data_IF_675331544503
#
_entry.id   IF_675331544503
#
_cell.length_a   1.000
_cell.length_b   1.000
_cell.length_c   1.000
_cell.angle_alpha   90.00
_cell.angle_beta   90.00
_cell.angle_gamma   90.00
#
_symmetry.space_group_name_H-M   'P 1'
#
loop_
_entity.id
_entity.type
_entity.pdbx_description
1 polymer ?
#
# COMPACT_ATOMS: atom_id res chain seq x y z
N UNK A 1 43.03 -53.06 42.72
CA UNK A 1 42.83 -52.47 41.38
C UNK A 1 41.46 -51.75 42.13
N UNK A 2 42.11 -50.40 42.14
CA UNK A 2 41.35 -48.87 42.30
C UNK A 2 41.13 -48.68 40.81
N UNK A 3 40.60 -47.86 40.61
CA UNK A 3 39.75 -47.34 39.64
C UNK A 3 39.12 -45.81 39.89
N UNK A 4 40.27 -44.91 39.44
CA UNK A 4 40.38 -43.67 39.43
C UNK A 4 39.52 -42.97 38.41
N UNK A 5 37.66 -42.73 39.07
CA UNK A 5 37.37 -41.60 37.78
C UNK A 5 38.03 -40.27 37.90
N UNK A 6 38.15 -39.92 36.47
CA UNK A 6 38.78 -37.97 36.23
C UNK A 6 37.37 -37.66 35.79
N UNK A 7 36.62 -36.98 36.55
CA UNK A 7 35.99 -35.87 36.22
C UNK A 7 35.93 -35.05 35.51
N UNK A 8 35.52 -34.67 34.46
CA UNK A 8 36.28 -33.69 33.50
C UNK A 8 34.77 -32.64 33.66
N UNK A 9 35.85 -31.61 34.63
CA UNK A 9 35.12 -30.42 34.07
C UNK A 9 34.88 -29.69 32.37
N UNK A 10 33.49 -29.91 32.17
CA UNK A 10 33.35 -29.02 31.32
C UNK A 10 33.51 -27.44 31.39
N UNK A 11 33.95 -26.91 31.26
CA UNK A 11 33.94 -25.16 31.28
C UNK A 11 33.23 -24.80 29.98
N UNK A 12 31.55 -24.60 30.45
CA UNK A 12 31.26 -23.87 30.24
C UNK A 12 31.56 -22.31 29.72
N UNK A 13 32.04 -22.14 28.41
CA UNK A 13 32.38 -20.86 27.73
C UNK A 13 31.04 -20.49 27.84
N UNK A 14 31.40 -19.31 28.07
CA UNK A 14 29.98 -18.38 28.19
C UNK A 14 30.49 -17.03 26.95
N UNK A 15 29.73 -17.80 25.37
CA UNK A 15 30.48 -17.21 24.45
C UNK A 15 29.17 -16.00 24.21
N UNK A 16 30.06 -14.67 25.25
CA UNK A 16 29.25 -13.94 24.51
C UNK A 16 29.01 -13.47 23.13
N UNK A 17 27.93 -13.62 22.85
CA UNK A 17 27.65 -14.10 21.35
C UNK A 17 27.76 -12.05 20.84
N UNK A 18 28.93 -11.68 20.62
CA UNK A 18 28.62 -10.58 19.75
C UNK A 18 27.63 -10.59 18.80
N UNK A 19 26.42 -9.18 18.99
CA UNK A 19 25.54 -9.23 17.84
C UNK A 19 26.12 -9.29 16.28
N UNK A 20 26.10 -9.78 15.17
CA UNK A 20 26.42 -9.59 13.98
C UNK A 20 26.31 -8.38 13.47
N UNK A 21 27.79 -7.94 12.56
CA UNK A 21 27.78 -6.89 12.56
C UNK A 21 26.56 -6.03 11.80
N UNK A 22 25.95 -5.07 12.18
CA UNK A 22 25.00 -4.38 11.68
C UNK A 22 24.73 -3.28 10.76
N UNK A 23 26.41 -2.88 10.27
CA UNK A 23 26.62 -1.82 9.40
C UNK A 23 25.76 -2.19 8.12
N UNK A 24 24.98 -1.31 7.43
CA UNK A 24 24.33 -1.90 6.15
C UNK A 24 25.45 -1.06 5.01
N UNK A 25 25.55 -1.99 4.07
CA UNK A 25 24.50 -3.06 3.59
C UNK A 25 24.94 -4.34 4.22
N UNK A 26 23.33 -4.87 4.80
CA UNK A 26 24.02 -6.41 5.20
C UNK A 26 23.31 -7.14 4.40
N UNK A 27 23.99 -8.27 4.52
CA UNK A 27 23.96 -9.50 3.50
C UNK A 27 22.86 -10.35 4.48
N UNK A 28 21.44 -10.73 3.74
CA UNK A 28 20.42 -11.48 4.43
C UNK A 28 20.21 -12.12 3.37
N UNK A 29 19.57 -13.92 4.06
CA UNK A 29 18.08 -14.24 3.25
C UNK A 29 17.38 -13.80 3.22
N UNK A 30 16.03 -13.37 2.54
CA UNK A 30 15.23 -13.58 2.75
C UNK A 30 14.13 -13.93 1.47
N UNK A 31 12.80 -14.38 1.27
CA UNK A 31 12.23 -14.83 0.76
C UNK A 31 11.62 -13.86 -0.02
N UNK A 32 12.12 -14.35 -1.81
CA UNK A 32 11.98 -13.56 -2.95
C UNK A 32 11.22 -14.02 -3.85
N UNK A 33 10.11 -13.60 -4.72
CA UNK A 33 9.17 -14.29 -5.50
C UNK A 33 10.57 -14.27 -6.94
N UNK A 34 10.68 -15.91 -6.93
CA UNK A 34 11.18 -16.40 -8.43
C UNK A 34 10.21 -16.18 -9.36
N UNK A 35 10.48 -16.44 -10.50
CA UNK A 35 10.05 -16.92 -11.74
C UNK A 35 9.25 -18.07 -12.04
N UNK A 36 8.87 -18.92 -11.39
CA UNK A 36 8.37 -19.81 -11.33
C UNK A 36 7.28 -19.37 -10.44
N UNK A 37 6.75 -18.57 -9.61
CA UNK A 37 5.97 -17.77 -9.16
C UNK A 37 5.90 -17.99 -7.46
N UNK A 38 7.07 -18.73 -6.93
CA UNK A 38 6.79 -19.08 -5.72
C UNK A 38 7.96 -18.71 -4.76
N UNK A 39 7.81 -17.99 -3.53
CA UNK A 39 8.62 -17.75 -3.09
C UNK A 39 9.93 -18.60 -2.31
N UNK A 40 11.05 -17.72 -2.64
CA UNK A 40 12.21 -18.75 -2.64
C UNK A 40 13.57 -18.06 -1.26
N UNK A 41 14.29 -18.84 -0.65
CA UNK A 41 14.85 -17.78 0.09
C UNK A 41 15.86 -17.88 -1.40
N UNK A 42 16.30 -16.34 -0.98
CA UNK A 42 17.69 -15.41 -1.63
C UNK A 42 18.58 -14.57 -0.97
N UNK A 43 19.93 -14.79 -1.41
CA UNK A 43 20.80 -13.80 -0.53
C UNK A 43 20.12 -12.47 -1.02
N UNK A 44 20.02 -11.14 -0.27
CA UNK A 44 19.77 -9.76 -0.44
C UNK A 44 20.50 -8.83 0.37
N UNK A 45 20.42 -7.79 -0.09
CA UNK A 45 21.22 -6.71 0.78
C UNK A 45 19.91 -5.92 1.15
N UNK A 46 20.32 -5.33 2.70
CA UNK A 46 19.58 -4.42 3.04
C UNK A 46 20.31 -2.97 3.62
N UNK A 47 20.16 -2.08 2.19
CA UNK A 47 21.12 -0.82 2.33
C UNK A 47 20.33 -0.15 3.37
N UNK A 48 19.31 0.25 4.13
CA UNK A 48 18.89 0.73 5.22
C UNK A 48 19.00 0.31 6.36
N UNK A 49 19.14 -1.07 6.57
CA UNK A 49 18.46 -1.38 7.93
C UNK A 49 20.56 -0.66 9.13
N UNK A 50 20.08 -0.38 10.06
CA UNK A 50 20.96 0.15 11.16
C UNK A 50 20.97 -0.78 12.30
N UNK A 51 19.76 -1.49 12.53
CA UNK A 51 19.87 -2.81 13.16
C UNK A 51 19.05 -4.05 12.92
N UNK A 52 19.83 -4.98 12.55
CA UNK A 52 19.44 -6.23 12.23
C UNK A 52 18.76 -7.26 12.94
N UNK A 53 19.19 -6.85 14.02
CA UNK A 53 18.80 -8.47 15.13
C UNK A 53 17.41 -7.30 15.61
N UNK A 54 17.34 -5.70 16.24
CA UNK A 54 16.30 -5.13 16.66
C UNK A 54 15.16 -5.02 15.27
N UNK A 55 15.68 -5.38 13.72
CA UNK A 55 15.28 -4.82 12.26
C UNK A 55 14.81 -3.24 12.53
N UNK A 56 15.47 -2.87 12.32
CA UNK A 56 15.50 -1.28 12.57
C UNK A 56 16.11 -0.56 11.46
N UNK A 57 15.37 0.57 10.68
CA UNK A 57 16.65 1.40 9.37
C UNK A 57 15.90 2.41 9.19
N UNK A 58 16.23 2.89 8.10
CA UNK A 58 15.22 4.38 7.67
C UNK A 58 14.29 3.64 6.75
N UNK A 59 13.79 3.17 6.88
CA UNK A 59 12.98 2.75 5.95
C UNK A 59 11.54 2.50 6.83
N UNK A 60 12.17 1.35 8.03
CA UNK A 60 10.97 0.80 9.16
C UNK A 60 11.42 0.47 10.13
N UNK A 61 11.09 0.88 11.36
CA UNK A 61 10.91 0.23 12.62
C UNK A 61 10.17 -0.91 13.26
N UNK A 62 10.59 -2.21 13.43
CA UNK A 62 10.19 -3.34 13.78
C UNK A 62 9.35 -3.39 14.94
N UNK A 63 8.05 -3.46 15.42
CA UNK A 63 7.78 -3.69 17.07
C UNK A 63 6.52 -4.67 17.15
N UNK A 64 7.19 -5.98 17.84
CA UNK A 64 6.45 -6.60 18.35
C UNK A 64 5.44 -6.54 19.42
N UNK A 65 4.08 -7.50 19.33
CA UNK A 65 2.99 -7.71 20.70
C UNK A 65 2.45 -6.24 20.79
N UNK A 66 2.44 -5.09 20.19
CA UNK A 66 1.68 -4.16 20.28
C UNK A 66 0.31 -4.70 20.49
N UNK A 67 -1.09 -3.52 21.49
CA UNK A 67 -2.34 -3.94 21.54
C UNK A 67 -2.62 -2.75 20.64
N UNK A 68 -3.82 -2.84 19.92
CA UNK A 68 -4.43 -1.84 18.65
C UNK A 68 -5.99 -2.13 19.16
N UNK A 69 -6.61 -1.25 19.23
CA UNK A 69 -8.16 -1.71 19.80
C UNK A 69 -9.21 -0.33 19.55
N UNK A 70 -10.12 -0.48 18.23
CA UNK A 70 -11.18 0.20 18.17
C UNK A 70 -12.49 0.18 18.74
N UNK A 71 -12.65 0.51 19.57
CA UNK A 71 -14.06 0.73 20.04
C UNK A 71 -14.66 1.67 21.09
N UNK A 72 -15.78 1.67 20.09
CA UNK A 72 -16.79 3.05 19.93
C UNK A 72 -17.39 3.27 21.32
N UNK A 73 -17.27 2.55 22.37
CA UNK A 73 -17.22 2.58 23.68
C UNK A 73 -15.85 3.09 24.90
N UNK A 74 -14.98 3.37 23.68
CA UNK A 74 -14.33 3.14 24.99
C UNK A 74 -14.07 5.06 25.70
N UNK A 75 -13.83 4.95 26.67
CA UNK A 75 -13.98 6.28 27.34
C UNK A 75 -12.86 7.68 26.71
N UNK A 76 -11.35 6.69 26.86
CA UNK A 76 -10.35 7.20 26.07
C UNK A 76 -10.51 7.81 24.31
N UNK A 77 -11.25 6.89 24.05
CA UNK A 77 -11.02 7.60 22.55
C UNK A 77 -12.20 8.36 22.30
N UNK A 78 -13.21 8.33 23.08
CA UNK A 78 -14.41 9.31 22.99
C UNK A 78 -14.35 10.53 23.46
N UNK A 79 -12.92 10.41 24.46
CA UNK A 79 -12.87 11.90 24.81
C UNK A 79 -11.28 12.66 24.14
N UNK A 80 -11.02 11.71 23.28
CA UNK A 80 -9.86 12.14 22.59
C UNK A 80 -10.55 13.37 21.27
N UNK A 81 -9.90 14.24 21.70
CA UNK A 81 -9.81 16.07 20.85
C UNK A 81 -8.98 16.36 20.31
N UNK A 82 -7.35 15.88 20.45
CA UNK A 82 -5.67 15.62 19.29
C UNK A 82 -6.03 14.73 18.29
N UNK A 83 -4.94 14.20 17.69
CA UNK A 83 -4.86 13.28 17.00
C UNK A 83 -3.69 12.74 17.85
N UNK A 84 -2.94 12.90 18.40
CA UNK A 84 -2.07 12.64 19.42
C UNK A 84 -2.85 11.84 20.29
N UNK A 85 -4.17 11.96 20.94
CA UNK A 85 -5.26 11.40 22.18
C UNK A 85 -5.92 10.82 21.41
N UNK A 86 -5.89 10.50 20.32
CA UNK A 86 -6.86 9.51 19.40
C UNK A 86 -5.49 8.16 19.24
N UNK A 87 -4.60 8.57 18.89
CA UNK A 87 -3.58 7.46 18.84
C UNK A 87 -3.43 6.69 19.84
N UNK A 88 -3.47 7.64 21.37
CA UNK A 88 -2.81 7.07 22.45
C UNK A 88 -4.04 6.14 22.81
N UNK A 89 -5.08 6.48 22.83
CA UNK A 89 -6.32 5.97 22.93
C UNK A 89 -6.51 4.58 22.61
N UNK A 90 -6.29 4.63 20.99
CA UNK A 90 -5.88 3.14 20.45
C UNK A 90 -4.83 2.55 20.69
N UNK A 91 -3.52 2.92 21.01
CA UNK A 91 -2.58 2.10 21.25
C UNK A 91 -2.81 1.71 22.66
N UNK A 92 -3.02 0.75 22.86
CA UNK A 92 -3.28 -0.02 24.50
C UNK A 92 -2.00 -0.44 25.03
N UNK A 93 -1.12 -1.26 23.99
CA UNK A 93 -0.16 -1.18 24.11
C UNK A 93 1.23 -1.15 23.11
N UNK A 94 1.83 -0.51 23.08
CA UNK A 94 2.89 0.01 21.99
C UNK A 94 3.69 -1.43 21.86
N UNK A 95 3.67 -2.28 22.16
CA UNK A 95 4.66 -3.64 22.34
C UNK A 95 6.07 -3.32 22.33
N UNK A 96 7.29 -3.84 21.96
CA UNK A 96 8.45 -3.85 22.16
C UNK A 96 9.10 -4.01 20.79
N UNK A 97 10.44 -4.09 20.92
CA UNK A 97 11.13 -3.88 19.80
C UNK A 97 11.19 -5.64 19.64
N UNK A 98 11.35 -5.80 18.13
CA UNK A 98 11.42 -7.59 18.28
C UNK A 98 12.74 -7.74 18.20
N UNK A 99 13.08 -9.02 18.41
CA UNK A 99 14.44 -9.91 18.18
C UNK A 99 15.00 -10.93 17.43
N UNK A 100 15.45 -10.56 16.15
CA UNK A 100 15.92 -11.26 14.85
C UNK A 100 16.85 -12.35 15.20
N UNK A 101 16.55 -14.02 15.25
CA UNK A 101 17.61 -14.98 15.39
C UNK A 101 17.88 -15.40 13.79
N UNK A 102 19.80 -14.78 13.71
CA UNK A 102 20.32 -15.46 12.89
C UNK A 102 21.69 -16.67 12.74
N UNK A 103 21.76 -17.32 11.77
CA UNK A 103 22.67 -17.94 11.19
C UNK A 103 23.73 -17.83 10.42
N UNK A 104 24.87 -17.47 10.70
CA UNK A 104 26.15 -16.73 10.07
C UNK A 104 26.73 -17.85 8.81
N UNK A 105 26.21 -18.16 7.38
CA UNK A 105 27.21 -18.56 6.82
C UNK A 105 27.58 -17.87 5.34
N UNK A 106 28.80 -18.05 5.55
CA UNK A 106 29.55 -17.64 3.90
C UNK A 106 29.50 -15.94 4.12
N UNK A 107 28.96 -15.47 5.05
CA UNK A 107 29.10 -13.71 5.34
C UNK A 107 27.70 -13.21 4.56
N UNK A 108 26.58 -14.31 4.96
CA UNK A 108 25.42 -14.09 4.98
C UNK A 108 24.43 -14.48 6.22
N UNK A 109 23.80 -13.59 6.77
CA UNK A 109 23.02 -13.87 7.73
C UNK A 109 21.45 -14.66 7.10
N UNK A 110 21.57 -15.99 7.33
CA UNK A 110 19.80 -16.47 7.33
C UNK A 110 18.90 -16.49 8.57
N UNK A 111 18.01 -16.21 8.55
CA UNK A 111 17.00 -16.22 9.50
C UNK A 111 16.77 -17.90 9.94
N UNK A 112 16.87 -17.67 11.47
CA UNK A 112 16.98 -18.95 11.99
C UNK A 112 15.85 -19.69 12.48
N UNK A 113 14.85 -18.78 12.70
CA UNK A 113 13.18 -19.33 12.51
C UNK A 113 12.47 -18.76 11.42
N UNK A 114 11.46 -18.82 11.90
CA UNK A 114 10.12 -18.57 11.11
C UNK A 114 9.77 -16.81 11.19
N UNK A 115 9.70 -16.79 12.31
CA UNK A 115 9.29 -14.85 12.65
C UNK A 115 10.61 -14.43 11.88
N UNK A 116 11.77 -14.55 11.93
CA UNK A 116 12.83 -14.11 11.10
C UNK A 116 12.44 -13.84 10.05
N UNK A 117 12.47 -14.93 9.16
CA UNK A 117 12.46 -14.92 7.67
C UNK A 117 10.99 -14.08 7.55
N UNK A 118 10.08 -13.99 8.36
CA UNK A 118 8.71 -13.45 7.99
C UNK A 118 8.95 -11.52 8.18
N UNK A 119 10.01 -11.29 8.88
CA UNK A 119 10.04 -10.04 9.30
C UNK A 119 11.20 -9.53 8.16
N UNK A 120 12.41 -10.32 8.50
CA UNK A 120 13.16 -9.79 7.29
C UNK A 120 12.79 -9.46 5.68
N UNK A 121 12.04 -10.33 5.37
CA UNK A 121 10.96 -10.57 4.28
C UNK A 121 10.06 -8.94 4.25
N UNK A 122 9.30 -8.53 5.47
CA UNK A 122 8.35 -8.01 5.51
C UNK A 122 9.76 -6.50 5.50
N UNK A 123 10.54 -6.60 6.01
CA UNK A 123 11.77 -5.13 5.56
C UNK A 123 12.20 -5.41 4.08
N UNK A 124 12.57 -6.49 3.94
CA UNK A 124 13.38 -6.11 2.41
C UNK A 124 11.97 -5.55 1.59
N UNK A 125 10.81 -6.23 1.62
CA UNK A 125 9.89 -5.68 0.81
C UNK A 125 9.43 -4.33 1.40
N UNK A 126 9.37 -3.41 2.14
CA UNK A 126 9.72 -1.93 2.87
C UNK A 126 10.72 -1.56 1.65
N UNK A 127 11.45 -1.65 2.15
CA UNK A 127 12.76 -1.19 1.24
C UNK A 127 12.95 -0.99 -0.52
N UNK A 128 12.55 -2.38 -0.64
CA UNK A 128 11.81 -2.67 -2.25
C UNK A 128 10.74 -1.40 -2.78
N UNK A 129 9.73 -1.15 -1.95
CA UNK A 129 8.82 -0.38 -1.77
C UNK A 129 9.12 1.27 -2.04
N UNK A 130 10.19 1.40 -0.90
CA UNK A 130 10.43 2.86 -0.65
C UNK A 130 11.86 3.09 -1.96
N UNK A 131 12.23 2.31 -2.38
CA UNK A 131 13.59 2.38 -3.49
C UNK A 131 12.78 2.36 -4.49
N UNK A 132 11.02 1.78 -4.70
CA UNK A 132 10.56 2.03 -6.11
C UNK A 132 9.74 3.78 -6.15
N UNK A 133 9.50 3.87 -4.68
CA UNK A 133 8.81 5.60 -5.02
C UNK A 133 9.96 6.23 -5.21
N UNK A 134 11.09 6.34 -4.38
CA UNK A 134 12.15 7.37 -4.45
C UNK A 134 12.53 7.61 -6.12
N UNK A 135 12.63 6.04 -6.87
CA UNK A 135 13.61 6.17 -8.04
C UNK A 135 12.50 6.29 -9.36
N UNK A 136 11.52 5.60 -9.55
CA UNK A 136 10.53 5.53 -10.18
C UNK A 136 9.52 6.58 -9.90
N UNK A 137 8.86 6.65 -8.87
CA UNK A 137 7.99 7.55 -7.95
C UNK A 137 8.44 8.99 -8.22
N UNK A 138 9.92 9.12 -8.22
CA UNK A 138 10.74 10.29 -7.97
C UNK A 138 10.48 11.36 -6.68
N UNK A 139 10.19 10.32 -5.62
CA UNK A 139 9.85 10.88 -3.89
C UNK A 139 11.07 11.56 -3.73
N UNK A 140 11.86 12.82 -3.39
CA UNK A 140 12.70 13.14 -2.64
C UNK A 140 12.74 11.95 -1.37
N UNK A 141 14.14 11.60 -0.49
CA UNK A 141 13.98 11.19 0.71
C UNK A 141 13.40 11.68 1.81
N UNK A 142 14.13 12.90 1.69
CA UNK A 142 13.01 13.51 2.86
C UNK A 142 11.97 13.81 3.24
N UNK A 143 11.20 13.49 2.22
CA UNK A 143 9.54 13.40 2.09
C UNK A 143 9.25 11.94 2.87
N UNK A 144 9.82 11.08 3.30
CA UNK A 144 9.04 9.82 4.04
C UNK A 144 9.34 10.17 5.15
N UNK A 145 9.74 11.68 5.90
CA UNK A 145 9.82 11.93 7.11
C UNK A 145 10.83 11.04 7.89
N UNK A 146 10.31 10.26 9.06
CA UNK A 146 10.61 9.55 10.10
C UNK A 146 10.62 8.07 9.85
N UNK A 147 11.44 6.66 10.10
CA UNK A 147 11.00 5.38 9.54
C UNK A 147 9.70 5.26 10.24
N UNK A 148 9.06 4.84 9.45
CA UNK A 148 7.77 3.67 10.02
C UNK A 148 7.62 2.77 10.65
N UNK A 149 6.88 2.78 11.57
CA UNK A 149 6.48 1.85 13.16
C UNK A 149 6.05 0.62 11.94
N UNK A 150 6.34 -0.11 12.26
CA UNK A 150 6.00 -1.78 11.49
C UNK A 150 5.78 -3.01 13.00
N UNK A 151 4.78 -2.88 13.20
CA UNK A 151 3.83 -3.61 14.53
C UNK A 151 3.76 -4.70 13.56
N UNK A 152 4.42 -6.07 14.12
CA UNK A 152 4.90 -7.31 13.84
C UNK A 152 3.57 -7.89 14.64
N UNK A 153 2.63 -8.93 14.35
CA UNK A 153 1.71 -9.68 15.05
C UNK A 153 1.30 -8.50 15.72
N UNK A 154 0.74 -7.62 16.05
CA UNK A 154 -0.09 -6.82 16.49
C UNK A 154 -1.72 -7.81 16.98
N UNK A 155 -2.44 -7.41 18.44
CA UNK A 155 -3.69 -7.57 18.53
C UNK A 155 -4.14 -6.49 17.80
N UNK A 156 -4.95 -6.66 16.96
CA UNK A 156 -5.73 -5.10 16.38
C UNK A 156 -7.31 -5.64 16.24
N UNK A 157 -7.74 -5.22 17.32
CA UNK A 157 -9.21 -5.10 16.99
C UNK A 157 -10.28 -4.57 17.07
N UNK A 158 -11.04 -4.34 15.89
CA UNK A 158 -12.32 -3.44 15.79
C UNK A 158 -13.78 -4.24 16.33
N UNK A 159 -13.68 -3.99 17.94
CA UNK A 159 -14.77 -3.82 19.09
C UNK A 159 -15.87 -3.91 18.55
N UNK A 160 -16.80 -2.82 17.36
CA UNK A 160 -17.83 -2.73 17.16
C UNK A 160 -18.25 -3.74 15.86
N UNK A 161 -17.12 -4.71 15.40
CA UNK A 161 -17.54 -5.34 14.44
C UNK A 161 -17.17 -7.01 14.78
N UNK A 162 -16.03 -7.26 15.51
CA UNK A 162 -15.87 -8.30 16.49
C UNK A 162 -14.63 -8.07 17.70
N UNK A 163 -14.50 -8.45 19.02
CA UNK A 163 -13.97 -9.03 19.61
C UNK A 163 -12.82 -9.71 19.05
N UNK A 164 -12.46 -10.51 18.88
CA UNK A 164 -11.97 -10.65 18.23
C UNK A 164 -10.32 -10.59 17.38
N UNK A 165 -9.16 -10.47 17.62
CA UNK A 165 -8.00 -9.44 16.64
C UNK A 165 -7.98 -10.33 15.22
N UNK A 166 -8.29 -9.18 14.26
CA UNK A 166 -7.83 -9.36 13.08
C UNK A 166 -6.94 -10.10 12.55
N UNK A 167 -6.94 -11.15 11.01
CA UNK A 167 -6.05 -12.06 11.38
C UNK A 167 -5.93 -11.75 10.15
N UNK A 168 -4.49 -12.81 8.91
CA UNK A 168 -4.52 -13.01 7.73
C UNK A 168 -5.20 -11.46 6.61
N UNK A 169 -4.33 -10.30 7.56
CA UNK A 169 -3.85 -9.29 6.90
C UNK A 169 -2.53 -8.35 6.87
N UNK A 170 -2.29 -7.44 5.88
CA UNK A 170 -1.49 -6.28 6.25
C UNK A 170 -1.92 -5.35 5.86
N UNK A 171 -2.00 -4.01 6.63
CA UNK A 171 -2.58 -2.63 6.51
C UNK A 171 -1.56 -1.12 6.66
N UNK A 172 -1.59 -0.33 6.20
CA UNK A 172 -1.02 0.48 5.92
C UNK A 172 -2.14 1.51 6.90
N UNK A 173 -2.25 1.87 9.01
CA UNK A 173 -3.06 2.58 9.40
C UNK A 173 -2.62 3.91 9.68
N UNK A 174 -2.90 4.54 8.88
CA UNK A 174 -2.91 6.21 8.54
C UNK A 174 -2.88 6.84 10.01
N UNK A 175 -4.28 6.18 11.08
CA UNK A 175 -4.65 6.89 12.62
C UNK A 175 -2.98 6.90 13.21
N UNK A 176 -2.56 5.76 12.97
CA UNK A 176 -1.10 5.95 13.94
C UNK A 176 0.02 6.13 13.03
N UNK A 177 0.14 6.13 11.74
CA UNK A 177 1.10 6.44 10.52
C UNK A 177 1.90 5.39 10.28
N UNK A 178 1.41 4.34 10.93
CA UNK A 178 2.11 2.66 11.09
C UNK A 178 1.27 2.10 10.23
N UNK A 179 2.24 0.24 9.84
CA UNK A 179 2.02 -0.57 9.09
C UNK A 179 1.92 -1.54 10.22
N UNK A 180 1.18 -2.40 10.06
CA UNK A 180 0.20 -3.82 11.11
C UNK A 180 0.92 -4.88 9.57
N UNK A 181 1.27 -5.81 10.42
CA UNK A 181 1.28 -7.13 9.70
C UNK A 181 0.74 -7.63 10.51
N UNK A 182 -0.61 -8.24 10.16
CA UNK A 182 -1.07 -9.18 11.02
C UNK A 182 -1.05 -10.62 11.41
N UNK A 183 -1.39 -10.72 12.58
CA UNK A 183 -0.91 -12.96 12.67
C UNK A 183 -1.94 -13.21 11.65
N UNK A 184 -1.31 -14.28 11.34
CA UNK A 184 -2.26 -15.56 10.07
C UNK A 184 -2.15 -16.57 10.67
N UNK A 185 -4.13 -17.28 10.73
CA UNK A 185 -4.26 -18.06 11.23
C UNK A 185 -3.97 -19.88 10.19
N UNK A 186 -3.92 -19.42 8.89
CA UNK A 186 -3.58 -20.46 8.36
C UNK A 186 -2.25 -20.30 7.64
N UNK A 187 -1.58 -21.36 7.32
CA UNK A 187 -0.61 -21.26 6.66
C UNK A 187 -0.67 -21.38 5.43
N UNK A 188 -1.29 -20.16 4.40
CA UNK A 188 -1.40 -19.67 3.07
C UNK A 188 0.42 -19.36 2.45
N UNK A 189 -0.01 -20.24 1.03
CA UNK A 189 1.50 -20.13 0.41
C UNK A 189 2.53 -19.26 0.85
N UNK A 190 1.76 -18.22 0.41
CA UNK A 190 2.90 -16.38 0.92
C UNK A 190 2.01 -15.62 2.16
N UNK A 191 2.52 -15.29 3.07
CA UNK A 191 1.39 -14.94 4.12
C UNK A 191 1.74 -12.94 3.26
N UNK A 192 0.49 -12.57 3.42
CA UNK A 192 0.12 -11.22 2.91
C UNK A 192 1.75 -10.42 3.41
N UNK A 193 2.12 -10.57 4.87
CA UNK A 193 3.11 -10.07 5.05
C UNK A 193 4.68 -10.04 4.65
N UNK A 194 4.54 -11.42 3.66
CA UNK A 194 5.73 -11.87 2.58
C UNK A 194 5.80 -11.43 1.00
N UNK A 195 4.15 -11.05 1.10
CA UNK A 195 3.87 -10.43 -0.64
C UNK A 195 4.19 -9.38 -1.02
N UNK A 196 6.12 -9.24 -1.61
CA UNK A 196 6.52 -7.88 -1.94
C UNK A 196 5.41 -6.90 -3.13
N UNK A 197 4.48 -7.11 -3.13
CA UNK A 197 3.30 -6.57 -4.30
C UNK A 197 2.37 -6.08 -2.94
N UNK A 198 1.89 -6.80 -2.30
CA UNK A 198 0.74 -5.95 -1.24
C UNK A 198 1.91 -4.87 -0.48
N UNK A 199 3.07 -5.28 0.25
CA UNK A 199 3.62 -4.22 0.91
C UNK A 199 4.19 -3.16 0.02
N UNK A 200 3.83 -3.19 -1.07
CA UNK A 200 3.72 -2.29 -1.92
C UNK A 200 2.61 -1.10 -2.24
N UNK A 201 1.26 -2.27 -2.19
CA UNK A 201 0.15 -1.75 -1.89
C UNK A 201 0.10 -0.62 -0.78
N UNK A 202 0.42 -1.47 0.19
CA UNK A 202 0.10 -0.25 1.63
C UNK A 202 1.28 0.37 1.83
N UNK A 203 2.08 0.37 1.48
CA UNK A 203 3.15 1.57 0.98
C UNK A 203 3.04 2.55 0.02
N UNK A 204 1.91 2.18 -0.70
CA UNK A 204 1.69 3.27 -1.74
C UNK A 204 0.11 4.13 -0.77
N UNK A 205 -0.39 3.42 0.02
CA UNK A 205 -1.39 4.31 1.09
C UNK A 205 -0.57 5.13 1.92
N UNK A 206 0.66 4.85 2.44
CA UNK A 206 1.30 5.93 3.47
C UNK A 206 1.86 7.28 2.61
N UNK A 207 2.47 6.95 1.17
CA UNK A 207 2.65 7.43 0.47
C UNK A 207 1.37 8.81 -0.37
N UNK A 208 0.44 8.55 -0.19
CA UNK A 208 -1.29 8.59 -0.52
C UNK A 208 -1.54 9.06 0.74
N UNK A 209 -1.25 8.82 1.94
CA UNK A 209 -1.60 9.45 2.77
C UNK A 209 -0.23 11.16 3.24
N UNK A 210 0.92 10.76 2.79
CA UNK A 210 1.41 11.85 3.09
C UNK A 210 1.81 13.28 2.06
N UNK A 211 1.11 12.71 0.56
CA UNK A 211 0.95 13.76 -0.09
C UNK A 211 -0.32 14.08 -0.25
N UNK A 212 -1.42 13.34 -0.70
CA UNK A 212 -2.96 13.65 -1.02
C UNK A 212 -3.83 13.90 0.33
N UNK A 213 -3.02 13.08 1.19
CA UNK A 213 -3.75 13.64 2.55
C UNK A 213 -3.22 14.55 3.41
N UNK A 214 -2.15 15.18 3.21
CA UNK A 214 -0.78 16.12 3.71
C UNK A 214 -0.66 15.65 4.74
N UNK A 215 -0.69 14.17 4.95
CA UNK A 215 0.30 13.76 6.11
C UNK A 215 -0.95 13.26 7.37
N UNK A 216 -2.10 13.99 7.35
CA UNK A 216 -2.54 13.85 8.83
C UNK A 216 -3.61 12.37 8.54
N UNK A 217 -3.15 11.96 10.50
CA UNK A 217 -3.66 11.33 10.72
C UNK A 217 -5.52 11.30 10.50
N UNK A 218 -5.95 11.85 10.39
CA UNK A 218 -7.41 12.41 9.64
C UNK A 218 -7.56 13.74 8.94
N UNK A 219 -7.51 12.68 7.56
CA UNK A 219 -7.86 13.49 6.50
C UNK A 219 -8.59 14.22 6.55
N UNK A 220 -8.79 15.65 6.33
CA UNK A 220 -9.58 16.57 6.67
C UNK A 220 -11.03 16.67 6.05
N UNK A 221 -10.68 16.77 4.03
CA UNK A 221 -11.87 16.14 3.48
C UNK A 221 -12.41 14.68 3.92
N UNK A 222 -12.15 13.56 4.06
CA UNK A 222 -12.84 12.49 4.83
C UNK A 222 -13.64 12.57 6.30
N UNK A 223 -12.86 13.33 6.74
CA UNK A 223 -13.53 13.45 7.94
C UNK A 223 -14.62 14.83 8.41
N UNK A 224 -14.50 15.87 7.36
CA UNK A 224 -16.01 16.86 7.42
C UNK A 224 -17.01 15.97 6.06
N UNK A 225 -16.22 15.20 5.14
CA UNK A 225 -18.00 14.47 4.31
C UNK A 225 -18.07 13.33 4.66
N UNK A 226 -17.56 12.40 5.44
CA UNK A 226 -18.44 11.18 6.11
C UNK A 226 -19.52 11.89 7.18
N UNK A 227 -20.07 12.86 7.75
CA UNK A 227 -20.99 13.98 8.75
C UNK A 227 -22.32 13.73 7.16
N UNK A 228 -22.05 13.48 6.43
CA UNK A 228 -22.85 13.99 4.98
C UNK A 228 -23.90 12.50 5.07
N UNK A 229 -25.38 12.60 4.50
CA UNK A 229 -26.10 11.21 4.66
C UNK A 229 -25.66 10.54 3.01
N UNK A 230 -25.19 11.09 2.05
CA UNK A 230 -24.26 10.61 1.03
C UNK A 230 -22.88 11.30 1.21
N UNK A 231 -21.86 10.70 0.95
CA UNK A 231 -20.61 11.07 0.52
C UNK A 231 -19.52 10.77 -0.38
N UNK A 232 -20.17 11.12 -1.84
CA UNK A 232 -19.61 10.81 -3.17
C UNK A 232 -18.07 11.29 -2.97
N UNK A 233 -17.92 12.80 -2.58
CA UNK A 233 -16.51 13.17 -2.74
C UNK A 233 -15.23 12.33 -1.70
N UNK A 234 -15.61 11.45 -0.67
CA UNK A 234 -15.36 10.40 0.13
C UNK A 234 -14.81 9.20 -0.54
N UNK A 235 -16.28 8.65 -1.18
CA UNK A 235 -15.99 7.08 -2.01
C UNK A 235 -15.23 7.50 -3.11
N UNK A 236 -14.94 8.27 -3.62
CA UNK A 236 -14.56 8.90 -4.87
C UNK A 236 -12.70 8.81 -4.29
N UNK A 237 -12.29 9.64 -3.43
CA UNK A 237 -11.49 9.43 -2.84
C UNK A 237 -10.76 8.65 -2.72
N UNK A 238 -11.75 7.62 -1.59
CA UNK A 238 -10.66 6.10 -1.12
C UNK A 238 -11.03 5.62 -1.74
N UNK A 239 -11.39 5.41 -3.27
CA UNK A 239 -11.17 4.78 -4.77
C UNK A 239 -10.13 4.57 -5.44
N UNK A 240 -10.15 6.15 -5.30
CA UNK A 240 -8.72 6.14 -6.03
C UNK A 240 -7.07 6.16 -5.02
N UNK A 241 -7.72 5.80 -4.05
CA UNK A 241 -6.33 5.70 -2.56
C UNK A 241 -6.21 4.19 -3.14
N UNK A 242 -6.86 3.57 -2.92
CA UNK A 242 -6.86 1.79 -3.02
C UNK A 242 -6.71 1.77 -4.57
N UNK A 243 -6.89 2.41 -5.49
CA UNK A 243 -6.83 1.95 -7.21
C UNK A 243 -5.17 2.36 -7.46
N UNK A 244 -4.98 3.25 -6.79
CA UNK A 244 -3.41 3.73 -7.08
C UNK A 244 -2.61 3.35 -6.56
N UNK A 245 -2.66 2.73 -4.98
CA UNK A 245 -2.30 1.51 -4.22
C UNK A 245 -1.59 0.38 -4.97
N UNK A 246 -2.67 0.00 -5.64
CA UNK A 246 -2.85 -1.15 -7.01
C UNK A 246 -2.05 -0.73 -8.17
N UNK A 247 -2.33 0.22 -8.23
CA UNK A 247 -1.65 0.29 -9.64
C UNK A 247 0.28 1.07 -9.48
N UNK A 248 0.01 1.58 -8.08
CA UNK A 248 1.90 1.29 -7.89
C UNK A 248 2.65 -0.05 -7.04
N UNK A 249 2.13 -0.83 -7.09
CA UNK A 249 1.77 -2.29 -6.11
C UNK A 249 2.50 -2.96 -7.80
N UNK A 250 1.40 -3.22 -8.23
CA UNK A 250 2.33 -3.44 -9.68
C UNK A 250 3.97 -2.92 -10.23
N UNK A 251 3.66 -1.56 -10.24
CA UNK A 251 4.94 -1.08 -11.20
C UNK A 251 6.00 -1.49 -9.86
N UNK A 252 6.03 -1.43 -8.43
CA UNK A 252 7.07 -2.10 -8.01
C UNK A 252 7.48 -3.56 -7.95
N UNK A 253 6.34 -4.71 -8.78
CA UNK A 253 6.65 -5.78 -9.31
C UNK A 253 7.48 -5.31 -10.37
N UNK A 254 7.80 -5.06 -10.96
CA UNK A 254 8.47 -4.47 -12.02
C UNK A 254 10.12 -4.42 -11.74
N UNK A 255 10.33 -3.97 -10.90
CA UNK A 255 11.65 -3.49 -10.02
C UNK A 255 12.30 -4.68 -9.46
N UNK A 256 11.12 -5.60 -9.13
CA UNK A 256 11.81 -7.04 -8.38
C UNK A 256 12.54 -8.09 -9.73
N UNK A 257 13.57 -7.86 -10.29
CA UNK A 257 14.24 -8.49 -11.41
C UNK A 257 14.96 -9.69 -11.03
N UNK A 258 14.77 -9.69 -9.77
CA UNK A 258 16.12 -11.00 -9.27
C UNK A 258 15.15 -12.39 -10.16
N UNK A 259 13.82 -12.47 -10.44
CA UNK A 259 13.36 -13.79 -11.34
C UNK A 259 12.70 -13.41 -12.71
N UNK A 260 13.50 -12.61 -13.44
CA UNK A 260 12.88 -12.36 -14.54
C UNK A 260 11.31 -12.46 -15.48
N UNK A 261 10.42 -12.21 -14.24
CA UNK A 261 8.89 -12.75 -14.59
C UNK A 261 8.17 -11.58 -15.45
N UNK A 262 9.23 -10.14 -15.11
CA UNK A 262 8.49 -8.64 -15.34
C UNK A 262 7.51 -8.35 -14.44
N UNK A 263 6.39 -7.55 -14.66
CA UNK A 263 5.53 -6.72 -13.64
C UNK A 263 4.52 -7.68 -13.82
N UNK A 264 4.32 -7.69 -12.43
CA UNK A 264 2.68 -9.09 -12.02
C UNK A 264 1.35 -7.69 -11.47
N UNK A 265 0.84 -7.93 -12.71
CA UNK A 265 -0.41 -7.86 -12.69
C UNK A 265 -1.66 -8.84 -11.64
N UNK A 266 -0.98 -9.26 -11.33
CA UNK A 266 -1.62 -10.32 -9.99
C UNK A 266 -1.07 -10.59 -9.09
N UNK A 267 -0.23 -9.55 -8.52
CA UNK A 267 0.40 -10.34 -7.34
C UNK A 267 -0.07 -10.57 -5.95
N UNK A 268 -1.31 -10.22 -6.15
CA UNK A 268 -2.85 -10.44 -5.20
C UNK A 268 -2.57 -12.39 -5.23
N UNK A 269 -2.23 -12.86 -6.76
CA UNK A 269 -2.11 -14.63 -6.56
C UNK A 269 -1.58 -15.36 -5.90
N UNK A 270 -0.20 -15.04 -5.30
CA UNK A 270 0.76 -15.51 -4.43
C UNK A 270 -0.02 -15.55 -3.30
N UNK A 271 -0.65 -15.13 -2.35
CA UNK A 271 -1.51 -14.95 -1.30
C UNK A 271 -2.76 -15.72 -1.28
N UNK A 272 -3.67 -15.20 -2.19
CA UNK A 272 -4.48 -15.57 -2.64
C UNK A 272 -5.09 -16.62 -3.63
N UNK A 273 -5.24 -17.99 -2.99
CA UNK A 273 -5.56 -19.24 -3.51
C UNK A 273 -6.48 -20.07 -3.39
N UNK A 274 -6.78 -21.00 -4.15
CA UNK A 274 -8.18 -21.38 -3.87
C UNK A 274 -9.25 -21.17 -4.14
N UNK A 275 -10.16 -21.80 -4.18
CA UNK A 275 -12.31 -21.87 -4.27
C UNK A 275 -12.15 -20.71 -3.22
N UNK A 276 -11.49 -20.23 -2.47
CA UNK A 276 -12.27 -19.16 -1.51
C UNK A 276 -12.37 -17.75 -1.50
N UNK A 277 -10.72 -17.41 -1.93
CA UNK A 277 -9.79 -16.58 -2.45
C UNK A 277 -9.52 -16.18 -3.59
N UNK A 278 -9.70 -17.05 -4.53
CA UNK A 278 -9.50 -17.17 -6.14
C UNK A 278 -9.81 -15.90 -6.49
N UNK A 279 -11.23 -15.77 -6.12
CA UNK A 279 -12.07 -14.14 -6.36
C UNK A 279 -11.40 -13.21 -6.98
N UNK A 280 -10.35 -13.04 -5.14
CA UNK A 280 -10.23 -11.70 -4.89
C UNK A 280 -8.91 -11.47 -6.38
N UNK A 281 -8.13 -12.75 -6.53
CA UNK A 281 -6.93 -12.58 -7.72
C UNK A 281 -7.96 -11.82 -9.09
N UNK A 282 -8.72 -12.86 -9.28
CA UNK A 282 -9.20 -12.58 -10.84
C UNK A 282 -10.22 -11.16 -10.69
N UNK A 283 -11.14 -10.76 -9.62
CA UNK A 283 -11.53 -9.38 -9.38
C UNK A 283 -10.89 -8.03 -9.22
N UNK A 284 -9.30 -8.54 -8.74
CA UNK A 284 -8.13 -7.55 -8.97
C UNK A 284 -6.98 -7.58 -9.65
N UNK A 285 -6.85 -8.47 -10.69
CA UNK A 285 -6.25 -8.48 -11.68
C UNK A 285 -6.05 -6.93 -12.69
N UNK A 286 -5.08 -6.06 -13.09
CA UNK A 286 -5.30 -5.10 -13.74
C UNK A 286 -4.97 -5.47 -15.10
N UNK A 287 -4.95 -6.11 -15.86
CA UNK A 287 -4.53 -7.04 -17.22
C UNK A 287 -5.63 -7.12 -18.15
N UNK A 288 -6.88 -7.00 -16.97
CA UNK A 288 -7.97 -7.67 -17.74
C UNK A 288 -8.84 -5.69 -18.47
N UNK A 289 -9.24 -6.33 -19.51
CA UNK A 289 -9.83 -5.31 -20.37
C UNK A 289 -11.67 -5.00 -20.38
N UNK A 290 -11.76 -6.26 -19.61
CA UNK A 290 -13.42 -6.09 -19.96
C UNK A 290 -13.77 -5.24 -18.52
N UNK A 291 -13.16 -4.71 -18.02
CA UNK A 291 -13.77 -4.20 -16.68
C UNK A 291 -14.20 -2.66 -16.58
N UNK A 292 -15.46 -3.17 -16.49
CA UNK A 292 -16.42 -1.98 -16.73
C UNK A 292 -17.42 -1.23 -15.56
N UNK A 293 -17.12 -0.18 -15.13
CA UNK A 293 -18.30 0.71 -14.22
C UNK A 293 -19.49 -0.05 -14.42
N UNK A 294 -20.14 -0.37 -13.89
CA UNK A 294 -21.51 -0.51 -14.20
C UNK A 294 -22.70 1.12 -13.61
N UNK A 295 -24.22 0.85 -13.85
CA UNK A 295 -24.81 1.21 -13.21
C UNK A 295 -24.82 1.57 -11.86
N UNK A 296 -24.97 0.37 -11.14
CA UNK A 296 -25.27 -0.05 -10.12
C UNK A 296 -24.08 0.83 -8.69
N UNK A 297 -23.02 0.47 -9.27
CA UNK A 297 -21.61 0.74 -8.98
C UNK A 297 -21.39 2.10 -8.60
N UNK A 298 -21.63 2.90 -10.25
CA UNK A 298 -21.67 4.25 -10.35
C UNK A 298 -22.74 5.17 -9.52
N UNK A 299 -24.17 4.77 -9.44
CA UNK A 299 -24.74 4.88 -8.17
C UNK A 299 -24.92 5.02 -7.06
N UNK A 300 -23.81 3.62 -6.11
CA UNK A 300 -23.37 3.18 -4.76
C UNK A 300 -22.40 4.50 -4.68
N UNK A 301 -21.69 4.86 -5.65
CA UNK A 301 -20.53 5.67 -5.18
C UNK A 301 -20.59 6.50 -5.24
N UNK A 302 -22.00 7.45 -6.20
CA UNK A 302 -22.86 9.05 -5.78
C UNK A 302 -23.77 9.22 -4.82
N UNK A 303 -23.91 8.14 -4.21
CA UNK A 303 -25.67 8.10 -3.59
C UNK A 303 -25.26 7.52 -2.04
N UNK A 304 -24.11 6.52 -1.67
CA UNK A 304 -24.24 6.13 -0.58
C UNK A 304 -23.30 7.12 0.45
N UNK A 305 -23.54 6.82 1.65
CA UNK A 305 -22.38 7.33 2.58
C UNK A 305 -21.20 6.24 2.55
N UNK A 306 -19.87 6.63 3.44
CA UNK A 306 -19.11 5.58 3.58
C UNK A 306 -19.06 4.88 4.06
N UNK A 307 -19.52 4.41 5.32
CA UNK A 307 -20.46 3.23 5.93
C UNK A 307 -20.70 2.10 4.89
N UNK A 308 -21.67 2.54 4.41
CA UNK A 308 -22.76 1.93 2.86
C UNK A 308 -21.47 1.53 1.75
N UNK A 309 -20.47 2.27 1.46
CA UNK A 309 -20.03 2.41 0.29
C UNK A 309 -18.68 1.22 1.07
N UNK A 310 -18.14 0.88 1.73
CA UNK A 310 -17.22 -0.17 2.46
C UNK A 310 -17.26 -1.16 1.73
N UNK A 311 -16.19 -1.20 1.14
CA UNK A 311 -15.98 -2.82 0.09
C UNK A 311 -15.72 -2.25 -1.53
N UNK A 312 -16.74 -1.41 -1.59
CA UNK A 312 -16.74 -0.91 -3.27
C UNK A 312 -15.83 0.34 -3.85
N UNK A 313 -14.73 0.53 -2.57
CA UNK A 313 -13.90 1.36 -2.78
C UNK A 313 -12.96 0.23 -3.64
N UNK A 314 -12.66 -1.04 -3.39
CA UNK A 314 -11.69 -1.55 -3.93
C UNK A 314 -12.13 -1.78 -5.31
N UNK A 315 -13.23 -1.65 -5.89
CA UNK A 315 -14.03 -2.29 -7.26
C UNK A 315 -13.73 -0.88 -8.13
N UNK A 316 -14.40 0.23 -7.53
CA UNK A 316 -13.83 1.36 -8.40
C UNK A 316 -12.27 1.70 -8.61
N UNK A 317 -11.70 1.82 -7.51
CA UNK A 317 -10.20 1.74 -7.26
C UNK A 317 -9.59 0.51 -8.61
N UNK A 318 -9.76 -0.57 -8.36
CA UNK A 318 -9.54 -1.55 -9.28
C UNK A 318 -9.90 -1.18 -10.75
N UNK A 319 -10.67 -0.75 -11.31
CA UNK A 319 -11.15 0.06 -12.85
C UNK A 319 -10.57 1.05 -13.01
N UNK A 320 -9.88 1.73 -11.72
CA UNK A 320 -9.11 3.22 -11.83
C UNK A 320 -7.63 2.47 -12.43
N UNK A 321 -7.07 1.26 -11.60
CA UNK A 321 -5.89 0.60 -11.44
C UNK A 321 -5.71 0.25 -13.48
N UNK A 322 -6.72 -0.44 -13.39
CA UNK A 322 -6.75 -1.46 -14.72
C UNK A 322 -6.70 -0.10 -15.75
N UNK A 323 -7.57 0.83 -15.96
CA UNK A 323 -7.52 1.48 -16.65
C UNK A 323 -6.18 2.30 -17.04
N UNK A 324 -5.27 2.90 -15.90
CA UNK A 324 -4.10 3.27 -16.46
C UNK A 324 -2.88 2.56 -16.35
N UNK A 325 -3.32 1.11 -16.56
CA UNK A 325 -2.36 -0.04 -16.86
C UNK A 325 -2.39 -0.26 -18.17
N UNK A 326 -4.13 -0.63 -18.79
CA UNK A 326 -3.96 -0.37 -20.25
C UNK A 326 -3.28 0.83 -21.40
N UNK A 327 -3.69 2.10 -20.23
CA UNK A 327 -2.99 3.41 -21.19
C UNK A 327 -1.62 3.38 -21.05
N UNK A 328 -1.04 3.30 -19.81
CA UNK A 328 0.64 3.34 -19.66
C UNK A 328 1.27 2.06 -20.27
N UNK A 329 0.48 0.81 -21.10
CA UNK A 329 1.06 -0.23 -21.45
C UNK A 329 0.86 0.22 -23.13
N UNK A 330 -0.16 0.67 -23.20
CA UNK A 330 -0.29 0.74 -25.20
C UNK A 330 0.44 1.73 -25.51
N UNK A 331 1.15 2.87 -24.79
CA UNK A 331 2.13 3.74 -25.17
C UNK A 331 3.12 3.35 -24.75
N UNK A 332 3.62 2.20 -24.24
CA UNK A 332 4.97 1.80 -23.45
C UNK A 332 5.91 2.87 -22.80
N UNK A 333 4.44 3.72 -22.08
CA UNK A 333 5.07 4.72 -20.77
C UNK A 333 4.67 4.84 -19.69
N UNK A 334 4.68 3.22 -19.37
CA UNK A 334 4.18 2.95 -17.46
C UNK A 334 4.80 3.94 -16.67
N UNK A 335 6.04 3.94 -17.01
CA UNK A 335 7.09 4.54 -15.41
C UNK A 335 7.32 6.12 -15.90
N UNK A 336 6.70 6.55 -16.84
CA UNK A 336 6.44 8.12 -17.05
C UNK A 336 4.78 8.32 -16.17
N UNK A 337 3.75 7.42 -16.37
CA UNK A 337 2.95 7.47 -15.83
C UNK A 337 2.87 7.49 -14.57
N UNK A 338 3.64 6.24 -13.47
CA UNK A 338 3.70 6.18 -12.50
C UNK A 338 4.20 7.20 -11.73
N UNK A 339 5.10 8.26 -12.37
CA UNK A 339 5.41 9.10 -11.87
C UNK A 339 4.84 10.69 -11.96
N UNK A 340 3.90 10.40 -13.13
CA UNK A 340 3.17 11.58 -12.97
C UNK A 340 2.10 11.42 -12.22
N UNK A 341 1.67 10.41 -11.96
CA UNK A 341 0.55 9.91 -10.84
C UNK A 341 1.20 10.68 -9.31
N UNK A 342 2.22 9.92 -8.96
CA UNK A 342 3.09 10.62 -7.83
C UNK A 342 2.84 12.35 -7.50
N UNK A 343 3.60 12.80 -8.51
CA UNK A 343 3.49 14.31 -8.65
C UNK A 343 1.93 14.66 -8.65
N UNK A 344 1.13 14.05 -9.26
CA UNK A 344 -0.38 14.59 -8.95
C UNK A 344 -1.16 14.36 -7.62
N UNK A 345 -0.41 13.86 -6.45
CA UNK A 345 -0.83 13.62 -5.05
C UNK A 345 -0.98 15.20 -4.56
N UNK A 346 0.15 15.86 -4.48
CA UNK A 346 0.32 17.43 -3.88
C UNK A 346 1.13 18.11 -4.86
N UNK A 347 0.06 19.14 -5.98
CA UNK A 347 0.86 20.01 -6.42
C UNK A 347 0.02 21.63 -6.77
N UNK A 348 0.69 22.68 -5.64
CA UNK A 348 0.16 23.87 -5.52
C UNK A 348 -0.39 24.65 -7.16
N UNK A 349 0.51 24.15 -7.59
CA UNK A 349 0.11 24.75 -9.26
C UNK A 349 -1.20 24.96 -9.48
N UNK A 350 -1.71 25.90 -9.75
CA UNK A 350 -2.67 26.47 -10.34
C UNK A 350 -3.17 25.90 -11.88
N UNK A 351 -2.35 25.31 -12.16
CA UNK A 351 -2.62 24.56 -13.77
C UNK A 351 -2.40 23.00 -13.98
N UNK A 352 -1.93 22.92 -12.63
CA UNK A 352 -1.69 21.25 -12.11
C UNK A 352 -2.02 21.36 -10.96
N UNK A 353 -3.12 21.44 -10.29
CA UNK A 353 -3.42 21.46 -8.74
C UNK A 353 -3.61 19.79 -8.59
N UNK A 354 -2.93 19.31 -7.16
CA UNK A 354 -3.00 18.08 -7.16
C UNK A 354 -4.10 17.81 -6.28
N UNK A 355 -4.24 16.25 -6.45
CA UNK A 355 -5.49 15.55 -5.72
C UNK A 355 -6.02 16.24 -4.47
N UNK A 356 -4.61 16.44 -3.56
CA UNK A 356 -5.08 17.57 -2.26
C UNK A 356 -5.58 18.62 -2.59
N UNK A 357 -4.84 19.61 -3.33
CA UNK A 357 -5.76 20.67 -3.82
C UNK A 357 -6.57 20.59 -4.21
N UNK A 358 -7.29 19.71 -5.01
CA UNK A 358 -8.43 19.74 -5.45
C UNK A 358 -9.71 19.38 -4.40
N UNK A 359 -9.28 18.55 -3.55
CA UNK A 359 -10.24 18.07 -2.75
C UNK A 359 -10.60 19.02 -1.56
N UNK A 360 -8.98 20.08 -1.15
CA UNK A 360 -9.55 21.19 -0.01
C UNK A 360 -9.99 22.14 -0.33
N UNK A 361 -10.27 22.24 -2.21
CA UNK A 361 -10.59 23.25 -2.77
C UNK A 361 -12.36 22.86 -2.68
N UNK A 362 -13.02 22.08 -2.29
CA UNK A 362 -14.10 21.43 -2.34
C UNK A 362 -15.07 20.94 -0.72
N UNK A 363 -13.59 21.47 0.34
CA UNK A 363 -14.40 20.64 1.26
C UNK A 363 -16.09 21.49 1.58
N UNK A 364 -16.11 22.25 1.46
CA UNK A 364 -17.40 23.05 2.15
C UNK A 364 -18.89 22.10 1.44
N UNK A 365 -18.66 21.45 -0.05
CA UNK A 365 -19.45 20.71 -1.11
C UNK A 365 -19.01 19.92 -1.75
N UNK A 366 -19.25 18.22 -1.16
CA UNK A 366 -17.93 17.46 -1.70
C UNK A 366 -18.65 16.67 -2.83
N UNK A 367 -19.73 17.39 -3.42
CA UNK A 367 -20.49 17.16 -5.07
C UNK A 367 -19.51 18.02 -5.96
N UNK A 368 -18.62 18.20 -5.37
CA UNK A 368 -17.75 19.36 -6.01
C UNK A 368 -16.65 18.62 -6.98
N UNK A 369 -16.37 17.28 -5.90
CA UNK A 369 -15.07 16.66 -5.92
C UNK A 369 -15.85 15.67 -7.04
N UNK A 370 -16.03 15.34 -8.00
CA UNK A 370 -16.53 14.50 -8.74
C UNK A 370 -15.04 13.57 -9.22
N UNK A 371 -15.46 12.24 -10.50
CA UNK A 371 -14.58 11.61 -10.83
C UNK A 371 -13.77 11.83 -11.78
N UNK A 372 -14.12 13.05 -12.84
CA UNK A 372 -13.38 14.10 -13.48
C UNK A 372 -12.55 14.83 -12.74
N UNK A 373 -12.84 15.60 -11.87
CA UNK A 373 -12.38 16.36 -10.71
C UNK A 373 -10.86 15.49 -10.50
N UNK A 374 -11.07 14.27 -9.46
CA UNK A 374 -10.07 13.55 -9.25
C UNK A 374 -9.19 13.35 -10.65
N UNK A 375 -9.41 12.77 -11.59
CA UNK A 375 -8.77 12.31 -12.31
C UNK A 375 -8.23 13.45 -13.46
N UNK A 376 -8.57 14.92 -13.14
CA UNK A 376 -8.09 15.80 -13.82
C UNK A 376 -6.31 15.67 -13.02
N UNK A 377 -6.56 15.49 -11.70
CA UNK A 377 -5.62 15.33 -11.28
C UNK A 377 -3.83 14.70 -12.01
N UNK A 378 -4.68 13.35 -12.28
CA UNK A 378 -3.54 12.64 -12.95
C UNK A 378 -3.13 13.12 -14.48
N UNK A 379 -4.45 13.53 -15.26
CA UNK A 379 -4.28 14.01 -16.87
C UNK A 379 -3.73 14.99 -16.71
N UNK A 380 -3.43 16.03 -15.75
CA UNK A 380 -2.60 17.56 -16.14
C UNK A 380 -1.75 17.35 -15.81
N UNK A 381 -0.84 16.32 -15.10
CA UNK A 381 0.24 15.75 -15.04
C UNK A 381 0.79 15.21 -16.15
N UNK A 382 0.41 14.51 -16.78
CA UNK A 382 1.11 13.86 -18.01
C UNK A 382 1.33 14.96 -18.79
N UNK A 383 2.49 15.20 -19.72
CA UNK A 383 2.89 16.37 -21.04
C UNK A 383 3.24 15.73 -21.64
N UNK A 384 3.39 14.42 -22.18
CA UNK A 384 3.51 13.45 -23.53
C UNK A 384 1.74 13.39 -24.39
N UNK A 385 1.72 14.12 -25.09
CA UNK A 385 0.40 13.90 -25.15
C UNK A 385 -0.31 12.65 -25.93
N UNK A 386 0.75 11.53 -26.04
CA UNK A 386 0.15 10.34 -26.44
C UNK A 386 -0.36 9.51 -25.68
N UNK A 387 0.37 9.29 -24.66
CA UNK A 387 -0.16 9.19 -23.48
C UNK A 387 -1.10 9.62 -22.62
N UNK A 388 -1.35 11.09 -22.50
CA UNK A 388 -2.29 11.71 -21.83
C UNK A 388 -3.60 11.64 -22.94
N UNK A 389 -3.62 11.24 -24.15
CA UNK A 389 -4.89 10.78 -24.64
C UNK A 389 -5.39 9.48 -24.35
N UNK A 390 -4.03 8.14 -24.85
CA UNK A 390 -4.59 7.35 -24.09
C UNK A 390 -4.99 7.05 -22.57
N UNK A 391 -4.52 7.74 -21.76
CA UNK A 391 -5.03 7.88 -20.31
C UNK A 391 -6.97 8.37 -20.43
N UNK A 392 -6.78 9.55 -20.92
CA UNK A 392 -8.17 9.97 -21.12
C UNK A 392 -9.13 9.08 -21.74
N UNK A 393 -8.96 8.23 -22.53
CA UNK A 393 -9.53 7.20 -23.47
C UNK A 393 -9.84 6.07 -21.88
N UNK A 394 -9.37 5.63 -21.40
CA UNK A 394 -9.24 4.27 -20.71
C UNK A 394 -10.23 5.12 -19.42
N UNK A 395 -9.78 5.92 -18.73
CA UNK A 395 -10.64 6.74 -17.75
C UNK A 395 -12.44 6.95 -17.95
N UNK A 396 -12.35 7.47 -19.21
CA UNK A 396 -14.07 7.84 -20.02
C UNK A 396 -14.40 6.72 -19.79
N UNK A 397 -13.36 5.62 -20.15
CA UNK A 397 -14.24 3.83 -20.60
C UNK A 397 -14.45 3.06 -19.63
N UNK A 398 -13.78 2.69 -18.71
CA UNK A 398 -13.71 2.05 -17.71
C UNK A 398 -13.96 2.63 -16.58
N UNK A 399 -13.97 3.89 -16.31
CA UNK A 399 -14.96 4.77 -15.15
C UNK A 399 -15.91 5.49 -15.59
N UNK A 400 -16.53 5.61 -16.76
CA UNK A 400 -17.86 5.86 -17.65
C UNK A 400 -17.80 7.41 -17.28
N UNK A 401 -16.68 8.23 -17.32
CA UNK A 401 -16.38 10.09 -17.21
C UNK A 401 -16.91 10.45 -18.50
N UNK A 402 -18.24 11.40 -18.64
CA UNK A 402 -18.18 11.92 -19.86
C UNK A 402 -17.70 12.55 -20.53
N UNK A 403 -17.53 12.83 -21.83
CA UNK A 403 -16.21 13.46 -22.47
C UNK A 403 -16.62 14.57 -22.43
N UNK A 404 -17.98 15.20 -22.38
CA UNK A 404 -17.76 16.63 -21.77
C UNK A 404 -17.09 17.01 -20.88
N UNK A 405 -17.09 16.71 -19.88
CA UNK A 405 -16.07 16.79 -18.33
C UNK A 405 -14.30 16.76 -18.40
N UNK A 406 -13.86 16.12 -19.48
CA UNK A 406 -12.44 15.91 -19.85
C UNK A 406 -12.04 16.71 -21.18
N UNK A 407 -12.87 17.15 -22.13
CA UNK A 407 -12.21 17.63 -22.99
C UNK A 407 -12.89 18.61 -23.68
N UNK A 408 -11.96 19.92 -24.05
CA UNK A 408 -12.94 21.39 -24.40
C UNK A 408 -12.82 22.39 -23.35
N UNK A 409 -12.58 22.08 -21.98
CA UNK A 409 -12.72 23.33 -21.22
C UNK A 409 -11.42 23.86 -20.88
N UNK A 410 -10.08 22.97 -20.67
CA UNK A 410 -9.18 23.28 -20.11
C UNK A 410 -8.06 22.97 -21.46
N UNK A 411 -7.05 23.41 -21.80
CA UNK A 411 -5.80 23.02 -22.99
C UNK A 411 -5.14 22.16 -22.39
N UNK A 412 -5.24 22.00 -20.68
CA UNK A 412 -4.05 21.36 -19.93
C UNK A 412 -5.11 19.57 -19.67
N UNK A 413 -6.03 19.84 -19.72
CA UNK A 413 -6.91 18.25 -20.23
C UNK A 413 -6.80 17.20 -20.94
N UNK A 414 -7.58 16.31 -21.55
CA UNK A 414 -7.71 15.52 -22.31
C UNK A 414 -7.42 16.56 -23.79
N UNK A 415 -7.10 15.83 -24.65
CA UNK A 415 -6.84 16.29 -26.09
C UNK A 415 -8.27 16.09 -27.24
N UNK A 416 -8.67 17.23 -28.12
CA UNK A 416 -9.76 16.52 -28.85
C UNK A 416 -9.81 15.42 -29.47
N UNK A 417 -8.67 15.08 -29.84
CA UNK A 417 -8.58 13.19 -30.20
C UNK A 417 -9.18 12.73 -29.13
N UNK A 418 -9.03 12.54 -28.08
CA UNK A 418 -9.83 11.79 -27.17
C UNK A 418 -11.45 11.48 -27.38
N UNK A 419 -11.92 10.30 -27.39
CA UNK A 419 -13.27 9.98 -27.93
C UNK A 419 -14.03 9.09 -26.98
N UNK A 420 -13.14 8.33 -26.22
CA UNK A 420 -13.55 6.85 -25.22
C UNK A 420 -14.59 6.85 -25.88
N UNK A 421 -15.71 5.66 -25.44
CA UNK A 421 -16.08 4.38 -25.84
C UNK A 421 -15.69 3.36 -27.25
N UNK A 422 -14.79 3.30 -26.42
CA UNK A 422 -14.33 1.92 -27.17
C UNK A 422 -13.92 0.53 -26.76
N UNK A 423 -13.82 0.51 -24.82
CA UNK A 423 -13.38 -0.46 -24.54
C UNK A 423 -15.06 -1.03 -23.50
N UNK A 424 -15.70 0.35 -23.12
CA UNK A 424 -16.92 -0.35 -21.81
C UNK A 424 -17.92 0.32 -22.94
N UNK A 425 -19.04 -0.66 -22.60
CA UNK A 425 -20.29 -0.42 -23.30
C UNK A 425 -20.78 1.14 -22.50
N UNK A 426 -21.12 1.96 -22.72
CA UNK A 426 -21.60 3.14 -22.14
C UNK A 426 -23.37 2.93 -21.54
N UNK A 427 -22.79 4.40 -20.12
CA UNK A 427 -24.33 3.76 -19.44
C UNK A 427 -25.36 4.50 -19.85
N UNK A 428 -26.48 4.01 -19.96
CA UNK A 428 -27.42 4.88 -20.11
C UNK A 428 -28.02 5.86 -18.60
N UNK A 429 -27.54 6.93 -18.58
CA UNK A 429 -27.40 7.41 -17.40
C UNK A 429 -28.56 8.79 -17.36
#
# INVERSE_FOLDING_TARGET
>A
MLRTVIASTAALGLAAGCAPDSTAPVKVSALVLSSNGQYVPQEVQLETISDIVGLKGTVADLQGGARIVIDSNDPDLNNATTPEGYANALLKNAGRDVSANYISQGGVLWPADFHTWNMVTAYYSMERAYDYFRVVGNLPAEDFKEPVTTYYFPEFVLADLDKDPLSDNAMYFSVLESFLVLPFDELQRAPLAINAGIIAHEYAHRVFNLKAYGGLQFPEALTLWQQSGASPGANILKSFDEGLADYHAYGATCQTTQGGKGCDTRFFSTSFHGNTYGQVTEDRDLARVDRCMDASLLNQLYNQNLSAFSGNEYRVGTLLASALYQAGEATGQRDVLLRAIVASYNDESTTTPGLYQLARATLADQSRFTLSVAASAIITHITDLRLKEAVCNELMDHLQIPRAELVGNDPNMCPPSAAGGTTCPRLDL
#
